data_IF_927363706321
#
_entry.id   IF_927363706321
#
_cell.length_a   1.000
_cell.length_b   1.000
_cell.length_c   1.000
_cell.angle_alpha   90.00
_cell.angle_beta   90.00
_cell.angle_gamma   90.00
#
_symmetry.space_group_name_H-M   'P 1'
#
loop_
_entity.id
_entity.type
_entity.pdbx_description
1 polymer ?
#
# COMPACT_ATOMS: atom_id res chain seq x y z
N UNK A 1 22.76 -6.02 8.64
CA UNK A 1 21.86 -6.44 9.71
C UNK A 1 21.18 -5.16 9.93
N UNK A 2 19.66 -5.08 10.20
CA UNK A 2 19.12 -4.42 10.67
C UNK A 2 18.15 -4.36 12.00
N UNK A 3 18.28 -4.48 12.88
CA UNK A 3 18.94 -3.86 14.27
C UNK A 3 17.23 -4.06 14.84
N UNK A 4 16.25 -3.35 13.98
CA UNK A 4 15.34 -3.09 14.41
C UNK A 4 13.89 -4.64 14.18
N UNK A 5 13.93 -5.05 13.28
CA UNK A 5 12.96 -6.70 13.44
C UNK A 5 13.28 -7.69 13.51
N UNK A 6 14.58 -7.66 14.12
CA UNK A 6 15.35 -9.34 14.02
C UNK A 6 15.42 -10.05 12.76
N UNK A 7 15.13 -9.66 11.42
CA UNK A 7 14.93 -9.78 10.10
C UNK A 7 16.28 -10.78 9.40
N UNK A 8 16.55 -11.12 10.68
CA UNK A 8 17.67 -12.06 10.41
C UNK A 8 16.64 -13.89 10.14
N UNK A 9 15.43 -13.81 10.58
CA UNK A 9 13.96 -14.81 10.39
C UNK A 9 13.76 -14.94 8.94
N UNK A 10 13.59 -13.60 8.29
CA UNK A 10 12.48 -13.69 7.34
C UNK A 10 13.40 -13.88 5.51
N UNK A 11 14.36 -14.15 5.69
CA UNK A 11 14.88 -14.45 4.24
C UNK A 11 14.76 -13.64 3.32
N UNK A 12 14.14 -13.09 3.12
CA UNK A 12 13.69 -12.28 1.77
C UNK A 12 14.21 -10.87 1.03
N UNK A 13 15.03 -11.65 0.16
CA UNK A 13 15.53 -9.84 -0.27
C UNK A 13 14.41 -9.72 -1.21
N UNK A 14 13.49 -8.61 -0.85
CA UNK A 14 12.33 -7.37 -0.25
C UNK A 14 12.88 -6.66 -1.78
N UNK A 15 13.90 -6.26 -1.99
CA UNK A 15 14.55 -5.47 -3.02
C UNK A 15 14.37 -5.93 -4.25
N UNK A 16 14.82 -7.53 -4.42
CA UNK A 16 14.31 -8.13 -5.25
C UNK A 16 12.93 -8.48 -6.14
N UNK A 17 12.45 -8.79 -4.98
CA UNK A 17 10.96 -8.73 -5.27
C UNK A 17 10.33 -7.19 -5.94
N UNK A 18 10.48 -6.78 -5.44
CA UNK A 18 10.20 -5.35 -5.90
C UNK A 18 10.65 -5.25 -7.23
N UNK A 19 11.78 -5.16 -7.06
CA UNK A 19 12.41 -4.96 -8.74
C UNK A 19 12.09 -5.58 -9.85
N UNK A 20 11.94 -7.10 -9.37
CA UNK A 20 10.99 -8.21 -10.32
C UNK A 20 9.70 -7.79 -10.52
N UNK A 21 8.42 -6.84 -9.98
CA UNK A 21 7.34 -5.77 -10.28
C UNK A 21 7.47 -4.64 -10.16
N UNK A 22 8.43 -4.13 -10.31
CA UNK A 22 8.21 -2.97 -10.94
C UNK A 22 7.89 -2.86 -11.95
N UNK A 23 7.07 -1.29 -12.22
CA UNK A 23 5.97 -1.65 -13.64
C UNK A 23 6.82 -0.78 -14.16
N UNK A 24 7.52 -0.74 -15.93
CA UNK A 24 7.43 -0.34 -17.10
C UNK A 24 7.25 1.53 -16.89
N UNK A 25 6.61 1.56 -16.51
CA UNK A 25 5.75 2.78 -16.07
C UNK A 25 5.48 2.68 -14.91
N UNK A 26 5.95 3.46 -13.85
CA UNK A 26 5.07 3.87 -12.65
C UNK A 26 3.91 5.05 -12.47
N UNK A 27 2.85 4.66 -12.79
CA UNK A 27 1.41 5.61 -12.28
C UNK A 27 1.27 5.59 -11.15
N UNK A 28 1.03 5.04 -10.34
CA UNK A 28 0.33 4.46 -9.36
C UNK A 28 0.80 3.88 -7.95
N UNK A 29 1.73 4.65 -6.96
CA UNK A 29 2.29 3.91 -5.78
C UNK A 29 1.04 4.40 -5.06
N UNK A 30 0.81 2.69 -4.36
CA UNK A 30 0.17 2.13 -3.23
C UNK A 30 0.81 2.00 -2.17
N UNK A 31 0.29 2.49 -1.10
CA UNK A 31 0.97 2.32 0.15
C UNK A 31 0.22 2.19 1.09
N UNK A 32 0.61 0.82 1.74
CA UNK A 32 -0.04 0.08 2.71
C UNK A 32 0.67 0.26 4.36
N UNK A 33 0.05 -0.87 5.08
CA UNK A 33 0.55 -0.19 6.58
C UNK A 33 1.87 -0.70 6.66
N UNK A 34 1.46 -2.54 6.80
CA UNK A 34 2.73 -3.55 6.64
C UNK A 34 2.27 -4.52 6.65
N UNK A 35 3.08 -5.88 6.29
CA UNK A 35 3.42 -6.86 5.29
C UNK A 35 2.26 -8.28 6.37
N UNK A 36 1.75 -8.86 6.06
CA UNK A 36 0.89 -9.86 6.40
C UNK A 36 1.87 -10.45 8.02
N UNK A 37 1.45 -11.24 8.77
CA UNK A 37 1.80 -12.02 9.71
C UNK A 37 2.94 -13.89 8.66
N UNK A 38 2.81 -14.18 7.78
CA UNK A 38 3.42 -15.09 7.15
C UNK A 38 4.15 -14.67 5.36
N UNK A 39 5.25 -15.56 5.07
CA UNK A 39 5.34 -15.53 4.11
C UNK A 39 4.43 -15.04 2.97
N UNK A 40 3.21 -16.50 2.58
CA UNK A 40 2.52 -16.30 2.38
C UNK A 40 1.65 -15.33 1.82
N UNK A 41 1.13 -14.61 3.24
CA UNK A 41 0.80 -13.08 3.49
C UNK A 41 1.26 -11.90 2.50
N UNK A 42 2.66 -11.99 1.98
CA UNK A 42 2.95 -10.78 1.17
C UNK A 42 2.13 -10.70 0.00
N UNK A 43 2.07 -9.40 -0.50
CA UNK A 43 1.49 -8.73 -1.91
C UNK A 43 1.92 -9.29 -2.67
N UNK A 44 3.18 -10.04 -3.18
CA UNK A 44 3.61 -10.38 -4.27
C UNK A 44 3.94 -11.60 -4.32
N UNK A 45 3.88 -12.30 -3.17
CA UNK A 45 3.82 -13.91 -3.22
C UNK A 45 2.70 -14.38 -4.33
N UNK A 46 2.77 -15.32 -5.14
CA UNK A 46 2.16 -15.58 -5.74
C UNK A 46 1.22 -16.68 -5.42
N UNK A 47 -0.05 -16.35 -5.40
CA UNK A 47 -1.27 -17.26 -4.87
C UNK A 47 -0.72 -18.68 -5.94
N UNK A 48 -1.74 -19.92 -5.50
CA UNK A 48 -1.14 -20.87 -6.29
C UNK A 48 -2.78 -20.49 -7.35
N UNK A 49 -4.03 -19.91 -6.92
CA UNK A 49 -5.00 -19.88 -7.91
C UNK A 49 -5.42 -17.98 -7.58
N UNK A 50 -5.74 -17.27 -7.79
CA UNK A 50 -5.92 -15.75 -7.82
C UNK A 50 -7.60 -15.81 -7.43
N UNK A 51 -8.08 -16.59 -7.96
CA UNK A 51 -9.55 -16.93 -7.66
C UNK A 51 -9.94 -17.33 -6.11
N UNK A 52 -8.82 -17.95 -5.85
CA UNK A 52 -8.84 -18.77 -4.32
C UNK A 52 -7.60 -17.99 -3.32
N UNK A 53 -7.43 -16.81 -3.59
CA UNK A 53 -5.96 -15.83 -2.98
C UNK A 53 -6.55 -15.73 -1.81
N UNK A 54 -6.62 -16.34 -0.74
CA UNK A 54 -6.61 -16.24 0.71
C UNK A 54 -5.56 -15.22 1.60
N UNK A 55 -5.17 -14.03 0.99
CA UNK A 55 -4.27 -13.11 1.55
C UNK A 55 -5.43 -11.60 0.94
N UNK A 56 -6.37 -11.15 1.89
CA UNK A 56 -7.43 -10.23 1.73
C UNK A 56 -7.35 -9.13 1.02
N UNK A 57 -5.72 -8.39 1.45
CA UNK A 57 -5.65 -6.73 0.88
C UNK A 57 -4.85 -7.28 -0.53
N UNK A 58 -4.59 -8.69 -1.01
CA UNK A 58 -4.14 -8.82 -2.65
C UNK A 58 -5.54 -8.66 -3.31
N UNK A 59 -6.33 -9.54 -2.62
CA UNK A 59 -7.55 -10.17 -3.48
C UNK A 59 -8.61 -9.01 -3.44
N UNK A 60 -8.74 -8.16 -2.73
CA UNK A 60 -9.66 -6.86 -2.45
C UNK A 60 -9.03 -6.05 -3.36
N UNK A 61 -7.87 -5.48 -3.63
CA UNK A 61 -7.23 -4.70 -4.32
C UNK A 61 -7.48 -5.12 -6.28
N UNK A 62 -6.78 -6.11 -6.21
CA UNK A 62 -6.88 -6.74 -8.15
C UNK A 62 -8.26 -6.81 -8.09
N UNK A 63 -8.86 -7.85 -7.29
CA UNK A 63 -10.61 -7.38 -8.20
C UNK A 63 -11.57 -6.05 -8.59
N UNK A 64 -10.66 -5.54 -7.02
CA UNK A 64 -11.20 -4.07 -6.94
C UNK A 64 -10.85 -3.07 -8.48
N UNK A 65 -10.00 -3.05 -8.57
CA UNK A 65 -9.24 -2.45 -10.21
C UNK A 65 -9.78 -2.77 -11.01
N UNK A 66 -9.55 -4.47 -11.40
CA UNK A 66 -10.54 -5.20 -12.02
C UNK A 66 -11.46 -5.10 -12.84
N UNK A 67 -12.49 -4.92 -11.44
CA UNK A 67 -13.66 -4.31 -11.71
C UNK A 67 -14.42 -2.96 -12.19
N UNK A 68 -13.23 -2.46 -11.88
CA UNK A 68 -13.38 -0.93 -12.50
C UNK A 68 -12.69 -0.57 -13.85
N UNK A 69 -11.85 -1.71 -14.43
CA UNK A 69 -11.61 -1.87 -15.57
C UNK A 69 -9.85 -1.32 -15.35
N UNK A 70 -9.56 -1.13 -13.96
CA UNK A 70 -8.15 -0.58 -14.39
C UNK A 70 -7.04 -1.29 -14.51
N UNK A 71 -6.92 -2.82 -14.12
CA UNK A 71 -5.99 -3.33 -14.71
C UNK A 71 -6.65 -4.32 -15.70
N UNK A 72 -6.23 -4.74 -16.48
CA UNK A 72 -6.96 -6.09 -17.68
C UNK A 72 -7.49 -7.32 -17.15
N UNK A 73 -6.33 -7.94 -16.25
CA UNK A 73 -6.90 -8.99 -15.45
C UNK A 73 -6.45 -9.17 -14.03
N UNK A 74 -7.19 -9.38 -13.05
CA UNK A 74 -7.11 -9.50 -11.38
C UNK A 74 -5.96 -10.74 -10.96
N UNK A 75 -4.83 -10.00 -11.52
CA UNK A 75 -3.42 -10.95 -11.10
C UNK A 75 -2.50 -9.61 -11.04
N UNK A 76 -1.31 -10.07 -10.26
CA UNK A 76 -0.32 -9.17 -9.96
C UNK A 76 0.82 -8.12 -11.54
N UNK A 77 0.45 -9.90 -12.75
CA UNK A 77 0.59 -9.28 -13.98
C UNK A 77 0.06 -8.59 -14.42
N UNK A 78 -1.21 -8.67 -14.56
CA UNK A 78 -2.03 -7.41 -14.37
C UNK A 78 -2.25 -5.97 -14.02
N UNK A 79 -1.99 -6.09 -12.84
CA UNK A 79 -1.37 -5.06 -11.83
C UNK A 79 -0.01 -3.79 -11.96
N UNK A 80 1.03 -4.69 -12.80
CA UNK A 80 2.01 -4.52 -12.76
C UNK A 80 2.42 -3.59 -14.55
N UNK A 81 1.33 -4.35 -15.36
CA UNK A 81 1.20 -3.86 -16.66
C UNK A 81 0.37 -2.52 -16.82
N UNK A 82 -0.54 -2.16 -16.02
CA UNK A 82 -1.03 -1.82 -15.79
C UNK A 82 -0.09 0.15 -14.99
N UNK A 83 0.92 -0.33 -14.65
CA UNK A 83 1.60 0.90 -13.86
C UNK A 83 1.41 1.14 -12.33
N UNK A 84 1.05 -0.22 -11.86
CA UNK A 84 0.87 0.02 -10.14
C UNK A 84 2.02 -0.79 -9.31
N UNK A 85 2.35 -0.09 -8.55
CA UNK A 85 2.77 -0.64 -7.03
C UNK A 85 2.71 -0.67 -6.09
N UNK A 86 3.10 -1.50 -5.17
CA UNK A 86 2.35 -1.95 -3.93
C UNK A 86 3.77 -1.79 -2.98
N UNK A 87 3.49 -0.90 -1.91
CA UNK A 87 5.02 -1.25 -1.02
C UNK A 87 4.26 -1.04 0.52
N UNK A 88 4.86 -1.20 1.25
CA UNK A 88 4.19 -1.04 2.95
C UNK A 88 5.20 -0.09 4.03
N UNK A 89 4.18 1.29 4.97
CA UNK A 89 5.01 1.46 5.86
C UNK A 89 6.03 1.41 6.25
N UNK A 90 5.80 -0.34 6.94
CA UNK A 90 6.47 -0.97 8.22
C UNK A 90 6.90 -2.54 6.81
N UNK A 91 7.95 -2.35 6.66
CA UNK A 91 8.14 -3.24 5.89
C UNK A 91 8.37 -4.58 6.54
N UNK A 92 8.48 -4.49 7.55
CA UNK A 92 8.92 -5.92 9.06
C UNK A 92 7.71 -6.73 9.31
N UNK A 93 7.49 -7.70 8.77
CA UNK A 93 6.42 -8.78 9.68
C UNK A 93 5.90 -7.99 10.83
N UNK A 94 5.22 -7.65 11.69
CA UNK A 94 4.75 -7.44 12.54
C UNK A 94 3.54 -8.36 13.13
N UNK A 95 4.24 -9.80 13.39
CA UNK A 95 3.37 -10.87 13.99
C UNK A 95 2.27 -9.90 15.07
N UNK A 96 1.14 -10.50 15.21
CA UNK A 96 -0.06 -9.89 16.11
C UNK A 96 0.31 -10.47 17.30
N UNK A 97 0.90 -11.68 17.40
CA UNK A 97 1.31 -12.09 18.86
C UNK A 97 2.67 -11.57 19.22
N UNK A 98 3.90 -10.56 18.60
CA UNK A 98 4.49 -10.09 18.85
C UNK A 98 4.08 -7.99 19.21
N UNK A 99 2.82 -8.41 18.31
CA UNK A 99 2.84 -6.69 18.42
C UNK A 99 1.14 -6.53 18.99
N UNK A 100 0.84 -6.59 20.05
CA UNK A 100 -0.54 -6.63 20.55
C UNK A 100 -1.06 -5.36 21.04
N UNK A 101 -0.42 -4.18 20.70
CA UNK A 101 -1.25 -2.90 21.39
C UNK A 101 -0.77 -1.80 19.98
N UNK A 102 -1.22 -0.84 19.95
CA UNK A 102 -0.79 0.25 19.17
C UNK A 102 0.55 1.18 19.63
N UNK A 103 0.61 1.20 20.34
CA UNK A 103 1.97 1.57 20.94
C UNK A 103 3.15 0.72 20.68
N UNK A 104 3.21 -0.49 20.60
CA UNK A 104 3.96 -1.59 20.10
C UNK A 104 4.44 -1.25 18.56
N UNK A 105 2.82 -1.16 18.02
CA UNK A 105 3.13 -0.88 16.48
C UNK A 105 3.93 0.40 16.29
N UNK A 106 3.62 1.83 17.11
CA UNK A 106 4.13 2.84 16.84
C UNK A 106 5.52 2.85 17.12
N UNK A 107 6.00 2.74 17.93
CA UNK A 107 7.79 2.55 18.23
C UNK A 107 8.29 1.47 17.12
N UNK A 108 7.92 0.21 17.06
CA UNK A 108 8.38 -0.65 15.40
C UNK A 108 8.34 0.36 14.07
N UNK A 109 7.03 1.13 13.87
CA UNK A 109 7.26 2.54 13.21
C UNK A 109 7.98 3.14 13.17
N UNK A 110 8.41 3.32 14.34
CA UNK A 110 9.43 4.60 14.34
C UNK A 110 11.10 4.04 14.53
N UNK A 111 10.93 2.95 14.85
CA UNK A 111 12.38 2.42 14.42
C UNK A 111 12.62 1.69 12.97
N UNK A 112 11.52 1.56 12.38
CA UNK A 112 11.47 0.89 10.75
C UNK A 112 11.63 2.62 9.50
N UNK A 113 11.45 3.57 10.11
CA UNK A 113 11.24 4.64 9.52
C UNK A 113 12.07 5.57 9.05
N UNK A 114 13.32 5.08 9.91
CA UNK A 114 14.63 5.49 8.54
C UNK A 114 14.56 4.73 7.41
N UNK A 115 14.65 3.49 7.52
CA UNK A 115 14.77 2.36 6.02
C UNK A 115 13.85 2.67 5.35
N UNK A 116 12.73 2.71 5.32
CA UNK A 116 11.52 2.75 4.51
C UNK A 116 11.34 4.26 4.04
N UNK A 117 12.24 5.09 4.80
CA UNK A 117 11.81 6.65 3.95
C UNK A 117 12.84 7.22 2.97
N UNK A 118 13.78 6.44 2.08
CA UNK A 118 14.28 6.72 1.08
C UNK A 118 13.49 5.54 0.26
N UNK A 119 12.85 4.41 0.42
CA UNK A 119 12.38 4.27 -0.86
C UNK A 119 11.22 4.22 -0.73
N UNK A 120 10.08 4.94 0.13
CA UNK A 120 8.86 6.05 -0.01
C UNK A 120 9.24 7.15 -1.02
N UNK A 121 10.43 7.76 -0.55
CA UNK A 121 10.54 9.15 -1.70
C UNK A 121 11.07 9.01 -3.09
N UNK A 122 11.73 7.52 -3.06
CA UNK A 122 12.05 7.12 -4.69
C UNK A 122 10.49 6.83 -5.02
N UNK A 123 9.48 5.73 -4.33
CA UNK A 123 8.55 5.88 -5.23
C UNK A 123 7.69 6.94 -5.13
N UNK A 124 7.64 7.58 -4.19
CA UNK A 124 6.69 8.81 -4.35
C UNK A 124 7.32 9.81 -5.72
N UNK A 125 8.50 10.26 -5.65
CA UNK A 125 8.63 10.99 -6.70
C UNK A 125 8.33 10.37 -8.35
N UNK A 126 8.74 9.38 -8.25
CA UNK A 126 7.93 8.72 -9.78
C UNK A 126 7.16 8.58 -10.08
N UNK A 127 5.73 8.53 -9.13
CA UNK A 127 4.81 8.04 -9.21
C UNK A 127 3.60 9.56 -9.78
N UNK A 128 2.87 8.87 -10.79
CA UNK A 128 1.83 10.37 -10.81
C UNK A 128 0.96 10.70 -10.22
N UNK A 129 0.19 9.52 -9.22
CA UNK A 129 -0.81 9.64 -8.58
C UNK A 129 0.01 8.57 -7.11
N UNK A 130 -0.68 8.71 -6.10
CA UNK A 130 -0.26 8.07 -4.34
C UNK A 130 -1.44 7.54 -4.24
N UNK A 131 -2.12 6.36 -3.81
CA UNK A 131 -2.97 5.91 -2.63
C UNK A 131 -2.49 5.09 -2.25
N UNK A 132 -2.71 6.24 -0.79
CA UNK A 132 -2.23 5.80 0.92
C UNK A 132 -3.23 4.85 1.60
N UNK A 133 -2.94 3.96 1.95
CA UNK A 133 -3.96 3.37 2.56
C UNK A 133 -4.21 3.32 4.19
N UNK A 134 -4.78 3.26 4.97
CA UNK A 134 -4.62 3.02 6.40
C UNK A 134 -3.64 4.43 7.12
N UNK A 135 -4.14 4.15 8.74
CA UNK A 135 -3.48 5.64 9.52
C UNK A 135 -1.80 5.46 9.19
N UNK A 136 -0.87 4.29 9.41
CA UNK A 136 0.46 4.08 9.20
C UNK A 136 1.18 4.44 8.22
N UNK A 137 -0.16 4.03 7.07
CA UNK A 137 0.54 4.47 5.54
C UNK A 137 0.22 6.12 5.56
N UNK A 138 -0.43 6.91 5.84
CA UNK A 138 -0.42 8.54 6.10
C UNK A 138 0.54 8.72 6.65
N UNK A 139 0.98 8.10 7.90
CA UNK A 139 1.52 9.47 8.31
C UNK A 139 3.23 8.91 8.11
N UNK A 140 3.05 7.70 7.65
CA UNK A 140 4.77 7.06 6.71
C UNK A 140 5.11 8.73 5.77
N UNK A 141 3.82 8.37 4.89
CA UNK A 141 3.94 9.40 3.69
C UNK A 141 3.74 10.88 4.21
N UNK A 142 3.71 11.40 5.66
CA UNK A 142 3.31 12.45 5.68
C UNK A 142 5.31 13.05 6.22
N UNK A 143 5.83 11.90 6.78
CA UNK A 143 6.88 12.35 7.13
C UNK A 143 8.27 12.50 5.98
N UNK A 144 7.36 11.81 4.79
CA UNK A 144 8.78 11.65 3.95
C UNK A 144 8.31 12.58 2.52
N UNK A 145 6.75 12.98 2.30
CA UNK A 145 6.45 13.88 1.24
C UNK A 145 6.24 15.32 2.01
N UNK A 146 6.95 16.61 1.75
CA UNK A 146 6.04 17.85 1.67
C UNK A 146 4.36 18.44 1.17
N UNK A 147 4.45 17.25 0.59
CA UNK A 147 2.98 17.93 -0.66
C UNK A 147 1.69 17.22 -0.10
N UNK A 148 2.35 15.99 1.25
CA UNK A 148 1.32 15.13 1.87
C UNK A 148 0.97 16.23 2.80
N UNK A 149 -0.65 16.62 2.96
CA UNK A 149 -0.67 17.37 4.28
C UNK A 149 -0.38 16.64 5.49
N UNK A 150 0.47 17.80 6.26
CA UNK A 150 0.30 17.44 7.85
C UNK A 150 -0.85 17.68 8.21
N UNK A 151 -1.90 16.66 8.27
CA UNK A 151 -2.74 17.02 9.33
C UNK A 151 -2.61 16.75 10.84
N UNK A 152 -2.33 17.87 11.29
CA UNK A 152 -2.56 18.46 12.92
C UNK A 152 -3.86 17.46 13.39
N UNK A 153 -3.48 16.28 14.39
CA UNK A 153 -4.35 15.29 15.12
C UNK A 153 -5.44 15.00 14.66
N UNK A 154 -5.32 13.60 14.36
CA UNK A 154 -5.87 12.53 14.28
C UNK A 154 -7.03 13.07 13.01
N UNK A 155 -6.23 12.45 11.60
CA UNK A 155 -6.92 12.09 10.60
C UNK A 155 -8.62 10.92 11.09
N UNK A 156 -9.40 11.85 11.66
CA UNK A 156 -10.42 11.07 11.46
C UNK A 156 -10.47 10.66 9.81
N UNK A 157 -10.47 9.23 9.53
CA UNK A 157 -10.59 9.01 8.94
C UNK A 157 -11.96 9.37 7.72
N UNK A 158 -12.21 10.07 7.10
CA UNK A 158 -13.19 10.15 6.18
C UNK A 158 -13.86 8.77 6.27
N UNK A 159 -15.20 8.53 6.77
CA UNK A 159 -16.00 7.02 6.54
C UNK A 159 -16.31 7.06 5.22
N UNK A 160 -15.07 7.64 4.08
CA UNK A 160 -15.29 7.40 2.14
C UNK A 160 -13.86 7.92 2.23
N UNK A 161 -13.17 6.89 1.10
CA UNK A 161 -11.92 7.15 0.50
C UNK A 161 -12.30 8.31 -0.15
N UNK A 162 -11.50 9.39 -0.40
CA UNK A 162 -11.43 10.68 -0.74
C UNK A 162 -9.98 11.27 -1.10
N UNK A 163 -9.81 12.53 -1.67
CA UNK A 163 -8.98 13.45 -1.73
C UNK A 163 -8.77 14.35 -0.39
N UNK A 164 -7.50 14.24 -0.52
CA UNK A 164 -6.94 14.76 0.87
C UNK A 164 -7.22 16.51 0.52
N UNK A 165 -6.43 16.96 -0.20
CA UNK A 165 -6.84 18.37 -1.15
C UNK A 165 -7.26 17.99 -2.63
N UNK A 166 -7.91 19.19 -3.41
CA UNK A 166 -8.31 19.75 -4.13
C UNK A 166 -7.57 19.17 -5.71
N UNK A 167 -6.27 19.39 -5.53
CA UNK A 167 -5.04 19.75 -6.42
C UNK A 167 -4.03 18.21 -5.96
N UNK A 168 -4.47 17.68 -4.72
CA UNK A 168 -3.07 16.71 -4.57
C UNK A 168 -3.26 15.27 -5.08
N UNK A 169 -1.81 14.94 -5.28
CA UNK A 169 -2.10 13.66 -5.97
C UNK A 169 -1.71 12.65 -5.33
N UNK A 170 -2.82 12.54 -4.01
CA UNK A 170 -2.79 11.62 -2.87
C UNK A 170 -4.25 11.22 -2.62
N UNK A 171 -4.55 10.33 -2.94
CA UNK A 171 -6.11 9.37 -2.62
C UNK A 171 -5.64 8.59 -1.22
N UNK A 172 -6.49 8.80 -0.13
CA UNK A 172 -6.39 8.23 1.00
C UNK A 172 -7.32 7.67 1.23
N UNK A 173 -7.24 5.79 1.69
CA UNK A 173 -8.46 5.17 2.07
C UNK A 173 -8.04 4.34 3.35
N UNK A 174 -8.92 3.91 3.92
CA UNK A 174 -9.18 2.84 4.78
C UNK A 174 -8.01 1.38 4.40
N UNK A 175 -7.60 0.93 5.20
CA UNK A 175 -6.79 -0.53 4.70
C UNK A 175 -7.70 -1.47 4.30
N UNK A 176 -7.52 -2.25 3.40
CA UNK A 176 -8.74 -2.64 2.33
C UNK A 176 -8.74 -4.52 3.03
N UNK A 177 -7.98 -5.17 3.98
CA UNK A 177 -7.49 -6.12 4.50
C UNK A 177 -8.68 -6.67 5.40
N UNK A 178 -9.63 -5.78 5.61
CA UNK A 178 -10.99 -5.80 6.74
C UNK A 178 -12.34 -5.76 6.01
N UNK A 179 -12.55 -5.22 4.76
CA UNK A 179 -12.99 -4.58 3.54
C UNK A 179 -13.87 -6.20 3.08
N UNK A 180 -15.02 -5.85 3.43
CA UNK A 180 -15.82 -6.57 1.87
C UNK A 180 -15.37 -6.75 0.31
N UNK A 181 -15.91 -7.38 -0.42
CA UNK A 181 -15.50 -7.61 -2.05
C UNK A 181 -15.84 -5.75 -2.70
N UNK A 182 -17.55 -5.51 -1.94
CA UNK A 182 -18.27 -4.89 -2.22
C UNK A 182 -17.41 -3.10 -2.21
N UNK A 183 -16.94 -3.31 -0.84
CA UNK A 183 -16.59 -2.06 -0.41
C UNK A 183 -14.74 -1.49 -0.85
N UNK A 184 -14.08 -2.46 -1.25
CA UNK A 184 -12.81 -2.87 -2.13
C UNK A 184 -13.37 -2.02 -3.70
N UNK A 185 -14.28 -2.70 -3.80
CA UNK A 185 -14.30 -2.45 -5.99
C UNK A 185 -15.02 -1.04 -5.40
N UNK A 186 -15.58 0.06 -4.10
CA UNK A 186 -16.39 1.33 -3.70
C UNK A 186 -15.14 2.36 -3.64
N UNK A 187 -13.94 1.34 -3.13
CA UNK A 187 -12.42 2.65 -2.74
C UNK A 187 -12.30 2.75 -4.62
N UNK A 188 -11.91 1.53 -5.42
CA UNK A 188 -11.28 1.37 -6.37
C UNK A 188 -12.16 2.21 -7.72
N UNK A 189 -13.62 2.20 -7.49
CA UNK A 189 -14.22 3.08 -8.40
C UNK A 189 -13.86 4.66 -7.60
N UNK A 190 -14.13 5.36 -6.67
CA UNK A 190 -13.64 6.51 -6.17
C UNK A 190 -12.04 6.55 -6.36
N UNK A 191 -11.57 5.88 -6.15
CA UNK A 191 -10.40 5.93 -6.80
C UNK A 191 -9.76 6.46 -8.20
N UNK A 192 -10.76 5.28 -9.18
CA UNK A 192 -10.71 5.52 -10.30
C UNK A 192 -11.18 6.98 -10.79
N UNK A 193 -12.48 7.40 -10.04
CA UNK A 193 -12.27 9.02 -10.45
C UNK A 193 -11.31 9.80 -10.14
N UNK A 194 -10.57 9.65 -9.49
CA UNK A 194 -9.72 10.72 -8.69
C UNK A 194 -8.49 10.75 -10.04
N UNK A 195 -8.02 9.21 -10.34
CA UNK A 195 -6.73 9.12 -10.92
C UNK A 195 -6.98 9.65 -13.01
N UNK A 196 -8.39 9.50 -12.93
CA UNK A 196 -8.59 9.77 -14.32
C UNK A 196 -9.03 11.77 -14.50
N UNK A 197 -9.17 12.48 -13.21
CA UNK A 197 -9.30 14.00 -13.08
C UNK A 197 -7.81 14.04 -13.51
N UNK A 198 -7.13 13.55 -13.36
CA UNK A 198 -5.39 13.72 -13.51
C UNK A 198 -4.89 13.33 -14.76
N UNK A 199 -5.58 12.78 -15.53
CA UNK A 199 -4.97 12.03 -16.76
C UNK A 199 -4.14 10.90 -16.29
N UNK A 200 -4.34 10.31 -15.54
CA UNK A 200 -3.03 8.60 -15.34
C UNK A 200 -4.16 7.83 -15.76
N UNK A 201 -5.25 7.59 -15.89
CA UNK A 201 -5.88 6.40 -16.94
C UNK A 201 -7.06 6.93 -17.41
#
# INVERSE_FOLDING_TARGET
MHACCGAEKHGWDRLEVERRWLPPILRCFIVGENPGDTTSEYFYERPASYAQDEVAVRRALLRGLYQQGLIAEATLEGFQEAGFLFDHAIRCQLSSTVVSSERKKAMRYASCRVWNADHLRIWLAQSRVVWVMGHLASNAVANVSAEFPKQRRKISMPPYPGEIARDSRFFVSEYLSWRTEAEASAFAEAFKRFAQERGVF
#
